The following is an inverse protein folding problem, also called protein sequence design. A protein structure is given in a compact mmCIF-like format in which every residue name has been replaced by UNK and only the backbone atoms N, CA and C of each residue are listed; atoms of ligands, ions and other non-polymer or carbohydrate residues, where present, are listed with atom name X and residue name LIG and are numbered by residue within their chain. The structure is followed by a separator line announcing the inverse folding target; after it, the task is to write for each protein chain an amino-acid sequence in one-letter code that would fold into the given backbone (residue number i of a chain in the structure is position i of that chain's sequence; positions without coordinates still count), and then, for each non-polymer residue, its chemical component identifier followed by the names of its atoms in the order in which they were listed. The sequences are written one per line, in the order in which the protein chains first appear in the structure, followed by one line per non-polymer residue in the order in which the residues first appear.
data_IF_009871943072
#
_entry.id   IF_009871943072
#
_cell.length_a   1.000
_cell.length_b   1.000
_cell.length_c   1.000
_cell.angle_alpha   90.00
_cell.angle_beta   90.00
_cell.angle_gamma   90.00
#
_symmetry.space_group_name_H-M   'P 1'
#
loop_
_entity.id
_entity.type
_entity.pdbx_description
1 polymer ?
#
# COMPACT_ATOMS: atom_id res chain seq x y z
N UNK A 1 1.36 7.63 17.15
CA UNK A 1 2.03 7.01 16.27
C UNK A 1 2.16 7.93 15.07
N UNK A 2 1.91 8.83 14.59
CA UNK A 2 1.79 9.79 13.36
C UNK A 2 2.39 11.57 13.87
N UNK A 3 2.18 11.36 15.36
CA UNK A 3 3.02 12.66 15.94
C UNK A 3 4.90 12.45 16.42
N UNK A 4 5.17 12.03 15.39
CA UNK A 4 6.79 11.61 16.08
C UNK A 4 7.01 11.30 14.25
N UNK A 5 8.25 12.52 13.78
CA UNK A 5 8.98 12.25 12.33
C UNK A 5 9.38 10.70 12.45
N UNK A 6 9.55 10.58 11.07
CA UNK A 6 10.21 9.42 10.75
C UNK A 6 11.58 9.20 11.16
N UNK A 7 11.85 7.68 11.59
CA UNK A 7 13.42 7.59 11.77
C UNK A 7 14.31 7.06 10.94
N UNK A 8 13.34 7.17 9.50
CA UNK A 8 14.79 6.14 8.61
C UNK A 8 15.62 7.53 7.64
N UNK A 9 15.59 8.59 8.44
CA UNK A 9 16.36 9.67 7.61
C UNK A 9 16.03 9.91 6.12
N UNK A 10 14.80 9.44 5.74
CA UNK A 10 14.63 9.51 4.08
C UNK A 10 13.16 10.85 4.45
N UNK A 11 13.80 12.05 3.33
CA UNK A 11 12.89 13.07 3.41
C UNK A 11 12.10 12.81 2.32
N UNK A 12 10.70 12.77 2.57
CA UNK A 12 9.76 12.40 0.95
C UNK A 12 10.04 13.83 0.42
N UNK A 13 9.86 13.71 -1.12
CA UNK A 13 9.85 14.00 -2.08
C UNK A 13 8.61 14.76 -2.41
N UNK A 14 7.64 14.28 -2.24
CA UNK A 14 6.55 14.68 -2.12
C UNK A 14 5.55 15.53 -1.50
N UNK A 15 5.52 17.07 -1.37
CA UNK A 15 4.95 17.41 -0.50
C UNK A 15 3.32 17.52 -0.58
N UNK A 16 2.25 17.53 0.34
CA UNK A 16 1.16 16.97 0.53
C UNK A 16 0.27 17.64 1.33
N UNK A 17 -0.49 18.26 0.73
CA UNK A 17 -1.57 19.06 1.74
C UNK A 17 -2.57 18.27 2.67
N UNK A 18 -3.25 18.51 3.23
CA UNK A 18 -4.27 17.77 4.05
C UNK A 18 -5.15 17.27 3.31
N UNK A 19 -5.24 18.40 2.89
CA UNK A 19 -7.06 18.49 1.62
C UNK A 19 -6.71 17.18 0.44
N UNK A 20 -5.34 17.48 -0.04
CA UNK A 20 -5.20 16.77 -0.81
C UNK A 20 -4.74 15.26 -0.35
N UNK A 21 -4.07 15.03 0.67
CA UNK A 21 -4.06 13.51 1.34
C UNK A 21 -5.66 12.79 1.54
N UNK A 22 -6.65 13.76 2.08
CA UNK A 22 -7.86 13.65 2.24
C UNK A 22 -8.50 12.82 1.13
N UNK A 23 -8.14 13.28 -0.28
CA UNK A 23 -8.72 12.94 -1.08
C UNK A 23 -7.94 11.54 -1.76
N UNK A 24 -6.98 11.44 -1.60
CA UNK A 24 -6.30 10.47 -2.12
C UNK A 24 -6.16 9.26 -0.63
N UNK A 25 -6.98 9.76 0.01
CA UNK A 25 -7.18 8.07 1.17
C UNK A 25 -8.75 7.81 0.59
N UNK A 26 -9.40 8.47 0.45
CA UNK A 26 -10.76 8.39 -0.10
C UNK A 26 -10.66 7.55 -1.47
N UNK A 27 -10.07 7.62 -2.17
CA UNK A 27 -9.70 7.01 -3.35
C UNK A 27 -9.04 5.79 -3.25
N UNK A 28 -7.96 5.47 -2.82
CA UNK A 28 -7.04 4.32 -1.91
C UNK A 28 -8.64 3.48 -1.21
N UNK A 29 -9.26 3.84 -0.89
CA UNK A 29 -10.43 2.85 0.17
C UNK A 29 -11.70 2.65 -0.69
N UNK A 30 -11.65 3.67 -1.90
CA UNK A 30 -13.11 3.20 -2.54
C UNK A 30 -12.01 2.01 -3.87
N UNK A 31 -10.99 2.20 -4.36
CA UNK A 31 -10.24 1.11 -4.82
C UNK A 31 -9.41 -0.32 -4.13
N UNK A 32 -9.62 0.44 -2.88
CA UNK A 32 -8.92 -1.00 -2.13
C UNK A 32 -7.39 -0.91 -2.44
N UNK A 33 -6.62 -0.43 -3.04
CA UNK A 33 -5.11 -0.08 -3.28
C UNK A 33 -4.41 1.27 -3.37
N UNK A 34 -3.44 1.07 -3.11
CA UNK A 34 -3.06 2.35 -3.59
C UNK A 34 -1.14 2.58 -4.44
N UNK A 35 -0.90 3.30 -4.71
CA UNK A 35 0.14 3.47 -5.54
C UNK A 35 1.34 4.90 -5.19
N UNK A 36 2.51 4.63 -5.41
CA UNK A 36 3.38 6.01 -5.59
C UNK A 36 4.40 5.97 -6.11
N UNK A 37 4.25 6.59 -7.32
CA UNK A 37 5.89 6.72 -7.75
C UNK A 37 6.54 8.13 -7.76
N UNK A 38 7.86 7.00 -7.26
CA UNK A 38 9.14 8.08 -6.86
C UNK A 38 8.82 9.37 -5.90
N UNK A 39 7.79 9.59 -4.56
CA UNK A 39 7.08 10.00 -4.10
C UNK A 39 7.89 10.00 -2.58
N UNK A 40 8.33 8.97 -2.51
CA UNK A 40 9.30 8.79 -1.47
C UNK A 40 10.89 8.85 -1.32
N UNK A 41 11.42 8.45 -2.75
CA UNK A 41 12.45 8.42 -3.22
C UNK A 41 12.74 8.34 -4.64
N UNK A 42 13.34 8.81 -5.92
CA UNK A 42 14.46 8.41 -6.93
C UNK A 42 14.06 7.53 -7.24
N UNK A 43 13.71 6.56 -8.28
CA UNK A 43 13.92 5.40 -8.92
C UNK A 43 12.99 4.31 -8.27
N UNK A 44 11.80 4.70 -7.23
CA UNK A 44 11.11 3.90 -6.51
C UNK A 44 9.52 3.50 -6.59
N UNK A 45 9.14 2.83 -7.45
CA UNK A 45 7.12 2.45 -6.93
C UNK A 45 6.98 1.67 -6.63
N UNK A 46 5.68 1.94 -5.96
CA UNK A 46 5.32 0.65 -4.77
C UNK A 46 3.83 0.49 -5.19
N UNK A 47 3.35 -0.49 -5.35
CA UNK A 47 1.85 -0.89 -5.09
C UNK A 47 1.50 -1.32 -3.82
N UNK A 48 0.63 -0.97 -3.10
CA UNK A 48 0.03 -1.56 -1.37
C UNK A 48 -1.28 -1.72 -1.68
N UNK A 49 -1.61 -3.16 -0.98
CA UNK A 49 -2.49 -3.57 -0.48
C UNK A 49 -3.32 -3.88 1.21
N UNK A 50 -4.27 -3.89 1.26
CA UNK A 50 -4.82 -3.90 2.91
C UNK A 50 -5.13 -5.23 3.04
N UNK A 51 -4.84 -5.49 4.08
CA UNK A 51 -4.68 -6.46 4.79
C UNK A 51 -6.04 -6.44 6.05
N UNK A 52 -7.27 -7.68 5.83
CA UNK A 52 -8.93 -7.59 6.12
C UNK A 52 -8.97 -8.52 7.84
N UNK A 53 -8.94 -7.87 8.61
CA UNK A 53 -9.60 -9.36 9.57
C UNK A 53 -11.12 -9.50 9.27
N UNK A 54 -11.69 -10.68 10.03
CA UNK A 54 -13.11 -10.92 9.53
C UNK A 54 -14.34 -9.94 9.92
N UNK A 55 -14.36 -9.02 9.98
CA UNK A 55 -14.92 -7.90 10.37
C UNK A 55 -14.46 -6.46 9.20
N UNK A 56 -13.89 -7.12 8.28
CA UNK A 56 -13.35 -6.21 7.23
C UNK A 56 -12.33 -4.92 7.80
N UNK A 57 -12.21 -5.11 9.00
CA UNK A 57 -11.45 -3.88 9.20
C UNK A 57 -9.89 -4.44 9.38
N UNK A 58 -9.13 -3.54 8.22
CA UNK A 58 -7.48 -3.10 8.06
C UNK A 58 -7.14 -3.42 9.21
N UNK A 59 -6.38 -4.43 9.36
CA UNK A 59 -5.50 -5.12 10.00
C UNK A 59 -3.82 -4.83 9.71
N UNK A 60 -3.32 -4.68 8.48
CA UNK A 60 -2.47 -4.53 7.78
C UNK A 60 -1.89 -3.96 6.58
N UNK A 61 -0.99 -3.63 6.11
CA UNK A 61 -1.17 -3.93 4.47
C UNK A 61 0.11 -4.27 3.80
N UNK A 62 0.20 -4.74 3.21
CA UNK A 62 1.69 -5.57 1.68
C UNK A 62 1.22 -4.68 0.99
N UNK A 63 2.61 -4.46 0.50
CA UNK A 63 3.39 -3.84 -0.53
C UNK A 63 4.34 -4.29 -1.32
N UNK A 64 4.74 -4.29 -2.84
CA UNK A 64 5.63 -4.36 -3.60
C UNK A 64 5.84 -3.19 -3.99
N UNK A 65 7.49 -2.93 -4.05
CA UNK A 65 8.57 -2.23 -4.78
C UNK A 65 8.78 -2.36 -5.79
N UNK A 66 8.87 -1.46 -6.95
CA UNK A 66 9.72 -1.72 -7.82
C UNK A 66 10.63 -0.87 -8.37
N UNK A 67 11.86 -0.87 -9.33
CA UNK A 67 12.76 0.03 -9.69
C UNK A 67 12.42 0.75 -10.80
N UNK A 68 11.98 2.17 -10.82
CA UNK A 68 11.01 2.92 -11.57
C UNK A 68 11.78 2.78 -13.53
N UNK A 69 12.79 2.61 -13.22
CA UNK A 69 14.15 2.52 -14.51
C UNK A 69 13.32 0.83 -15.14
N UNK A 70 12.92 0.26 -14.53
CA UNK A 70 12.77 -1.47 -15.02
C UNK A 70 11.36 -1.48 -15.15
N UNK A 71 10.83 -1.14 -14.47
CA UNK A 71 8.99 -0.91 -14.23
C UNK A 71 8.64 -0.12 -14.66
N UNK A 72 7.59 0.13 -15.65
CA UNK A 72 6.65 1.05 -15.68
C UNK A 72 5.28 0.81 -15.02
N UNK A 73 4.80 2.19 -14.84
CA UNK A 73 3.40 2.10 -13.96
C UNK A 73 2.79 1.14 -14.44
N UNK A 74 2.44 0.95 -16.09
CA UNK A 74 1.52 -0.24 -16.61
C UNK A 74 1.62 -1.50 -16.32
N UNK A 75 3.11 -2.05 -16.40
CA UNK A 75 3.52 -3.13 -16.07
C UNK A 75 3.22 -3.58 -14.32
N UNK A 76 4.10 -2.45 -13.71
CA UNK A 76 3.30 -2.72 -12.19
C UNK A 76 1.65 -3.02 -11.84
N UNK A 77 0.74 -1.76 -12.81
CA UNK A 77 -0.44 -1.94 -12.30
C UNK A 77 -1.41 -3.64 -13.37
N UNK A 78 -0.74 -3.85 -14.54
CA UNK A 78 -1.30 -4.71 -15.03
C UNK A 78 -0.92 -6.13 -14.34
N UNK A 79 0.34 -6.23 -14.11
CA UNK A 79 1.17 -7.56 -13.56
C UNK A 79 1.39 -8.06 -12.55
N UNK A 80 1.80 -6.77 -11.62
CA UNK A 80 2.49 -6.89 -10.02
C UNK A 80 0.91 -6.48 -9.25
N UNK A 81 0.04 -5.68 -9.27
CA UNK A 81 -1.16 -5.31 -8.60
C UNK A 81 -2.47 -6.73 -8.86
N UNK A 82 -2.47 -7.16 -9.51
CA UNK A 82 -3.33 -8.59 -9.56
C UNK A 82 -3.06 -9.56 -8.84
N UNK A 83 -1.12 -9.75 -8.63
CA UNK A 83 -0.68 -11.08 -7.48
C UNK A 83 -0.95 -10.34 -6.51
N UNK A 84 -0.96 -8.99 -6.43
CA UNK A 84 -0.29 -8.67 -4.80
C UNK A 84 -1.87 -8.82 -4.32
N UNK A 85 -2.57 -8.18 -4.92
CA UNK A 85 -3.80 -8.05 -4.54
C UNK A 85 -4.56 -9.85 -4.04
N UNK A 86 -4.54 -10.59 -4.98
CA UNK A 86 -4.23 -12.20 -4.59
C UNK A 86 -3.98 -12.73 -3.78
N UNK A 87 -2.73 -11.91 -3.37
CA UNK A 87 -1.68 -12.65 -1.91
C UNK A 87 -2.47 -12.38 -1.02
N UNK A 88 -2.78 -10.57 -0.60
CA UNK A 88 -2.94 -9.73 0.45
C UNK A 88 -4.52 -10.95 0.95
N UNK A 89 -5.55 -11.28 -0.12
CA UNK A 89 -6.96 -11.95 0.35
C UNK A 89 -6.59 -13.20 0.90
N UNK A 90 -5.06 -13.88 0.42
CA UNK A 90 -4.77 -15.17 0.82
C UNK A 90 -4.54 -14.99 2.39
N UNK A 91 -3.65 -13.91 2.40
CA UNK A 91 -3.14 -13.18 3.74
C UNK A 91 -4.45 -13.52 4.69
N UNK A 92 -5.26 -12.27 4.13
CA UNK A 92 -6.56 -12.59 5.30
C UNK A 92 -7.02 -12.83 5.56
N UNK A 93 -7.31 -14.32 4.85
CA UNK A 93 -7.88 -15.52 4.81
C UNK A 93 -7.31 -16.66 6.18
N UNK A 94 -6.36 -16.77 5.60
CA UNK A 94 -5.15 -17.28 6.99
C UNK A 94 -5.12 -16.16 8.17
N UNK A 95 -5.05 -15.15 8.24
CA UNK A 95 -4.88 -14.65 9.24
C UNK A 95 -6.50 -14.57 10.08
N UNK A 96 -7.28 -14.53 9.43
CA UNK A 96 -8.88 -14.89 9.94
C UNK A 96 -8.98 -16.32 10.45
N UNK A 97 -8.51 -17.46 9.82
CA UNK A 97 -8.24 -18.67 10.49
C UNK A 97 -7.31 -18.54 11.52
N UNK A 98 -7.03 -18.05 11.49
CA UNK A 98 -5.47 -18.20 12.81
C UNK A 98 -6.23 -17.48 14.21
N UNK A 99 -6.60 -16.70 13.95
CA UNK A 99 -7.54 -15.59 15.10
C UNK A 99 -8.85 -16.67 15.46
N UNK A 100 -9.58 -17.04 14.40
CA UNK A 100 -10.87 -18.24 15.48
C UNK A 100 -10.42 -19.22 16.45
N UNK A 101 -8.94 -19.34 15.98
CA UNK A 101 -8.55 -21.20 16.71
C UNK A 101 -7.48 -20.46 17.97
N UNK A 102 -7.85 -19.18 18.41
CA UNK A 102 -7.19 -18.72 19.79
C UNK A 102 -8.16 -18.54 20.96
#
# INVERSE_FOLDING_TARGET
MLDQPSRSGVVARREVDRAQLGRELADTRAKGWCMTDQDLAVGIRSVAAPLRDATGRVVAALNVNAHAGQTSVDRLLEHHLPRLLSTASSISEDYVRRNQLR
#
